data_IF_166861652592
#
_entry.id   IF_166861652592
#
_cell.length_a   1.000
_cell.length_b   1.000
_cell.length_c   1.000
_cell.angle_alpha   90.00
_cell.angle_beta   90.00
_cell.angle_gamma   90.00
#
_symmetry.space_group_name_H-M   'P 1'
#
loop_
_entity.id
_entity.type
_entity.pdbx_description
1 polymer ?
#
# COMPACT_ATOMS: atom_id res chain seq x y z
N UNK A 1 -7.76 -16.99 -0.95
CA UNK A 1 -6.91 -16.00 -0.35
C UNK A 1 -6.10 -16.17 0.66
N UNK A 2 -6.11 -16.75 1.74
CA UNK A 2 -4.59 -16.19 2.78
C UNK A 2 -3.52 -16.21 2.66
N UNK A 3 -3.48 -17.69 1.62
CA UNK A 3 -1.94 -18.17 0.95
C UNK A 3 -1.60 -16.83 -0.30
N UNK A 4 -2.34 -16.28 -0.68
CA UNK A 4 -1.92 -15.08 -1.58
C UNK A 4 -1.32 -14.08 -0.88
N UNK A 5 -2.85 -13.48 0.08
CA UNK A 5 -2.09 -12.73 0.86
C UNK A 5 -0.95 -12.60 1.60
N UNK A 6 -0.35 -13.72 2.20
CA UNK A 6 0.76 -14.24 2.78
C UNK A 6 2.39 -13.98 1.56
N UNK A 7 2.04 -14.45 0.67
CA UNK A 7 2.73 -14.28 -0.62
C UNK A 7 2.91 -12.77 -0.86
N UNK A 8 2.00 -12.85 -0.69
CA UNK A 8 2.09 -10.79 -1.47
C UNK A 8 2.76 -10.16 0.02
N UNK A 9 2.44 -10.42 1.14
CA UNK A 9 2.83 -9.78 2.22
C UNK A 9 4.57 -9.93 2.21
N UNK A 10 4.73 -10.95 1.80
CA UNK A 10 6.45 -11.63 1.64
C UNK A 10 7.20 -11.19 0.40
N UNK A 11 6.26 -11.08 -0.55
CA UNK A 11 6.97 -10.04 -1.46
C UNK A 11 7.42 -8.56 -1.07
N UNK A 12 6.22 -7.21 -0.73
CA UNK A 12 6.73 -6.22 -0.52
C UNK A 12 7.53 -6.48 0.86
N UNK A 13 7.55 -7.53 2.14
CA UNK A 13 8.79 -7.03 2.54
C UNK A 13 10.19 -8.02 2.54
N UNK A 14 9.73 -8.22 1.57
CA UNK A 14 11.39 -8.86 0.54
C UNK A 14 12.14 -7.90 -0.10
N UNK A 15 11.23 -6.91 -0.48
CA UNK A 15 12.00 -5.70 -1.12
C UNK A 15 13.15 -4.82 -0.52
N UNK A 16 14.19 -4.80 -1.22
CA UNK A 16 15.51 -4.13 -0.90
C UNK A 16 15.19 -2.41 -1.10
N UNK A 17 14.48 -1.83 -0.20
CA UNK A 17 13.82 -0.65 0.28
C UNK A 17 14.00 -0.34 1.67
N UNK A 18 14.23 0.59 2.23
CA UNK A 18 14.09 1.44 3.30
C UNK A 18 12.82 0.70 3.82
N UNK A 19 12.83 0.30 5.50
CA UNK A 19 11.65 0.30 5.82
C UNK A 19 10.05 1.18 6.33
N UNK A 20 11.13 2.39 6.12
CA UNK A 20 10.31 3.95 6.79
C UNK A 20 9.12 4.01 5.70
N UNK A 21 9.11 3.35 4.22
CA UNK A 21 8.47 3.28 3.30
C UNK A 21 6.59 2.91 4.15
N UNK A 22 6.63 1.64 4.95
CA UNK A 22 6.18 0.63 5.29
C UNK A 22 5.54 1.31 6.63
N UNK A 23 5.75 2.91 6.93
CA UNK A 23 5.33 3.49 8.52
C UNK A 23 3.89 4.07 8.21
N UNK A 24 3.06 3.64 7.20
CA UNK A 24 1.79 3.66 7.64
C UNK A 24 1.09 2.16 7.34
N UNK A 25 1.67 1.35 6.99
CA UNK A 25 1.47 -0.38 6.48
C UNK A 25 1.47 -1.21 7.67
N UNK A 26 2.52 -1.26 8.43
CA UNK A 26 3.01 -2.02 9.01
C UNK A 26 2.82 -1.83 11.02
N UNK A 27 2.22 -2.48 11.67
CA UNK A 27 2.26 -2.18 13.08
C UNK A 27 3.41 -2.59 13.60
N UNK A 28 4.30 -1.09 14.47
CA UNK A 28 5.19 -1.10 15.37
C UNK A 28 6.76 -1.21 14.05
N UNK A 29 6.28 -0.66 12.89
CA UNK A 29 7.64 -0.84 11.91
C UNK A 29 8.75 0.05 12.69
N UNK A 30 8.64 0.90 13.69
CA UNK A 30 10.23 1.10 14.40
C UNK A 30 10.95 0.54 14.80
N UNK A 31 10.48 -0.59 15.30
CA UNK A 31 11.43 -2.06 16.34
C UNK A 31 12.63 -1.94 15.50
N UNK A 32 12.14 -2.21 14.04
CA UNK A 32 12.99 -2.90 13.14
C UNK A 32 14.33 -1.41 12.24
N UNK A 33 14.09 -0.64 12.94
CA UNK A 33 15.08 0.69 12.73
C UNK A 33 16.19 0.62 13.65
N UNK A 34 16.11 -0.24 14.76
CA UNK A 34 17.46 -0.05 15.53
C UNK A 34 18.25 -0.76 15.08
N UNK A 35 19.29 -0.40 15.41
CA UNK A 35 20.93 -1.55 15.02
C UNK A 35 20.49 -2.35 15.53
N UNK A 36 21.13 -3.58 14.82
CA UNK A 36 20.55 -5.32 15.69
C UNK A 36 21.99 -6.23 14.29
N UNK A 37 21.95 -7.19 15.08
CA UNK A 37 23.06 -7.95 14.28
C UNK A 37 22.92 -8.91 12.84
N UNK A 38 21.37 -8.40 12.46
CA UNK A 38 20.77 -8.35 11.25
C UNK A 38 19.93 -7.31 10.60
N UNK A 39 20.35 -7.32 9.39
CA UNK A 39 19.26 -6.18 8.54
C UNK A 39 18.01 -6.11 8.81
N UNK A 40 17.66 -4.74 8.87
CA UNK A 40 16.17 -4.31 9.26
C UNK A 40 15.42 -4.93 8.36
N UNK A 41 15.19 -5.49 6.96
CA UNK A 41 15.07 -6.62 5.56
C UNK A 41 14.70 -7.75 6.46
N UNK A 42 15.77 -8.76 6.81
CA UNK A 42 15.64 -10.01 7.64
C UNK A 42 14.81 -10.34 8.79
N UNK A 43 14.94 -9.28 9.68
CA UNK A 43 14.07 -9.12 10.64
C UNK A 43 12.45 -8.80 10.30
N UNK A 44 12.44 -8.19 9.42
CA UNK A 44 10.84 -7.78 9.01
C UNK A 44 10.44 -9.19 8.72
N UNK A 45 10.99 -9.86 7.43
CA UNK A 45 10.54 -11.00 7.18
C UNK A 45 10.53 -12.17 8.22
N UNK A 46 11.37 -12.17 8.97
CA UNK A 46 11.56 -13.31 10.18
C UNK A 46 9.93 -13.33 10.89
N UNK A 47 9.97 -11.74 11.52
CA UNK A 47 9.02 -11.71 12.69
C UNK A 47 7.80 -11.73 11.40
N UNK A 48 7.53 -11.27 10.22
CA UNK A 48 6.46 -11.26 9.67
C UNK A 48 5.29 -10.27 10.91
N UNK A 49 5.31 -9.09 10.57
CA UNK A 49 4.44 -8.54 11.43
C UNK A 49 3.46 -8.31 10.87
N UNK A 50 2.17 -8.10 11.38
CA UNK A 50 0.77 -7.85 11.05
C UNK A 50 0.79 -6.10 10.33
N UNK A 51 0.33 -6.48 8.91
CA UNK A 51 -0.26 -4.81 8.38
C UNK A 51 -1.36 -4.48 9.22
N UNK A 52 -1.47 -2.72 8.76
CA UNK A 52 -2.27 -2.16 9.08
C UNK A 52 -3.39 -2.42 8.96
N UNK A 53 -4.80 -2.17 9.26
CA UNK A 53 -6.10 -2.60 9.01
C UNK A 53 -6.42 -1.86 7.45
N UNK A 54 -5.91 -0.73 7.09
CA UNK A 54 -6.19 0.03 6.32
C UNK A 54 -4.99 -0.69 4.70
N UNK A 55 -4.06 -0.92 5.60
CA UNK A 55 -3.00 -2.06 3.93
C UNK A 55 -3.26 -3.06 3.98
N UNK A 56 -4.09 -3.55 5.15
CA UNK A 56 -4.82 -4.98 4.99
C UNK A 56 -5.78 -5.00 3.70
N UNK A 57 -6.97 -4.12 4.28
CA UNK A 57 -8.10 -3.94 3.45
C UNK A 57 -8.08 -3.25 1.68
N UNK A 58 -6.58 -2.81 1.38
CA UNK A 58 -5.83 -2.53 0.40
C UNK A 58 -5.58 -3.47 -0.58
N UNK A 59 -4.72 -4.37 0.33
CA UNK A 59 -4.74 -5.50 0.19
C UNK A 59 -5.46 -6.96 -0.79
N UNK A 60 -6.30 -7.05 0.20
CA UNK A 60 -7.73 -7.74 0.25
C UNK A 60 -8.42 -7.28 -1.28
N UNK A 61 -8.66 -5.62 -1.42
CA UNK A 61 -9.02 -5.40 -2.59
C UNK A 61 -8.69 -5.53 -3.68
N UNK A 62 -7.11 -5.51 -4.19
CA UNK A 62 -6.68 -5.98 -5.17
C UNK A 62 -6.81 -7.39 -5.38
N UNK A 63 -6.45 -8.78 -4.27
CA UNK A 63 -5.96 -9.92 -4.47
C UNK A 63 -7.68 -10.03 -4.70
N UNK A 64 -8.84 -9.88 -4.31
CA UNK A 64 -9.89 -10.09 -4.45
C UNK A 64 -10.32 -10.07 -5.97
N UNK A 65 -9.58 -9.24 -6.84
CA UNK A 65 -9.90 -9.21 -8.48
C UNK A 65 -8.83 -9.75 -9.14
N UNK A 66 -7.88 -9.49 -8.96
CA UNK A 66 -6.61 -10.00 -9.39
C UNK A 66 -6.25 -11.72 -8.96
N UNK A 67 -6.51 -11.93 -7.95
CA UNK A 67 -6.29 -13.18 -7.36
C UNK A 67 -4.97 -13.52 -7.61
N UNK A 68 -4.79 -14.84 -8.25
CA UNK A 68 -3.10 -15.19 -8.92
C UNK A 68 -2.46 -14.52 -9.98
N UNK A 69 -3.41 -14.07 -10.48
CA UNK A 69 -2.91 -13.11 -11.46
C UNK A 69 -1.72 -12.00 -11.28
N UNK A 70 -1.93 -11.28 -9.96
CA UNK A 70 -1.59 -10.16 -9.25
C UNK A 70 0.62 -10.73 -9.55
N UNK A 71 0.94 -12.06 -9.83
CA UNK A 71 2.12 -12.06 -9.61
C UNK A 71 2.67 -12.14 -11.45
N UNK A 72 1.13 -11.95 -12.24
CA UNK A 72 1.61 -12.04 -13.51
C UNK A 72 1.11 -10.30 -14.22
N UNK A 73 2.28 -10.00 -15.44
CA UNK A 73 1.80 -8.96 -16.02
C UNK A 73 0.42 -8.75 -17.04
N UNK A 74 -0.11 -7.84 -16.72
CA UNK A 74 0.58 -6.77 -16.27
C UNK A 74 0.18 -6.39 -14.38
N UNK A 75 -0.21 -6.96 -14.04
CA UNK A 75 -0.68 -6.63 -12.54
C UNK A 75 0.82 -6.69 -11.53
N UNK A 76 1.24 -7.32 -11.92
CA UNK A 76 3.35 -7.41 -10.84
C UNK A 76 3.74 -5.90 -10.88
N UNK A 77 3.22 -5.17 -11.63
CA UNK A 77 3.72 -3.73 -12.26
C UNK A 77 3.23 -2.83 -10.85
N UNK A 78 1.45 -3.44 -9.97
CA UNK A 78 0.83 -2.71 -8.62
C UNK A 78 1.67 -3.49 -8.04
N UNK A 79 1.92 -4.92 -7.98
CA UNK A 79 2.50 -5.63 -6.94
C UNK A 79 4.09 -5.23 -6.09
N UNK A 80 4.70 -4.42 -7.58
CA UNK A 80 6.01 -4.17 -7.50
C UNK A 80 5.76 -2.74 -6.54
N UNK A 81 4.92 -1.94 -7.28
CA UNK A 81 4.56 -0.90 -6.51
C UNK A 81 4.35 -0.73 -4.87
N UNK A 82 3.19 -1.65 -4.51
CA UNK A 82 3.22 -1.91 -2.91
C UNK A 82 4.73 -2.13 -2.65
N UNK A 83 5.58 -3.00 -3.58
CA UNK A 83 6.62 -3.38 -2.67
C UNK A 83 7.90 -2.08 -2.48
N UNK A 84 7.25 -1.18 -3.36
CA UNK A 84 8.70 0.27 -3.53
C UNK A 84 7.77 1.12 -2.65
N UNK A 85 6.55 0.93 -2.88
CA UNK A 85 5.98 2.50 -1.90
C UNK A 85 5.57 2.20 -0.44
N UNK A 86 5.18 0.80 -0.83
CA UNK A 86 4.26 0.44 0.67
C UNK A 86 2.79 0.18 -0.20
N UNK A 87 1.60 -0.25 0.38
CA UNK A 87 0.15 -0.90 -0.15
C UNK A 87 -0.35 0.30 -0.12
N UNK A 88 -0.30 1.20 1.01
CA UNK A 88 -1.25 2.75 1.11
C UNK A 88 -0.67 3.93 0.23
N UNK A 89 0.64 3.97 -0.09
CA UNK A 89 0.93 4.95 -1.23
C UNK A 89 1.49 4.51 -2.29
N UNK A 90 1.25 3.04 -2.63
CA UNK A 90 0.69 2.24 -3.98
C UNK A 90 -0.74 2.82 -4.23
N UNK A 91 -1.95 2.54 -3.34
CA UNK A 91 -2.76 3.01 -3.86
C UNK A 91 -3.02 4.49 -3.67
N UNK A 92 -2.44 4.75 -3.17
CA UNK A 92 -2.89 6.90 -3.54
C UNK A 92 -2.36 6.83 -4.38
N UNK A 93 -1.51 6.66 -5.18
CA UNK A 93 -0.89 6.80 -6.78
C UNK A 93 -1.42 6.24 -7.70
N UNK A 94 -2.47 5.14 -7.73
CA UNK A 94 -3.25 4.69 -8.43
C UNK A 94 -4.43 5.17 -8.43
N UNK A 95 -4.68 5.64 -7.89
CA UNK A 95 -6.39 6.30 -7.26
C UNK A 95 -5.87 7.82 -8.24
N UNK A 96 -4.90 8.47 -8.18
CA UNK A 96 -4.43 9.95 -8.88
C UNK A 96 -4.04 9.95 -10.03
N UNK A 97 -3.75 8.69 -10.41
CA UNK A 97 -3.21 8.37 -12.08
C UNK A 97 -4.33 7.71 -12.87
N UNK A 98 -5.71 7.38 -12.06
CA UNK A 98 -6.66 6.67 -13.28
C UNK A 98 -7.61 8.36 -13.36
N UNK A 99 -7.58 9.29 -12.64
CA UNK A 99 -8.17 10.49 -13.11
C UNK A 99 -7.55 10.80 -14.59
N UNK A 100 -6.65 10.61 -15.30
CA UNK A 100 -6.37 10.95 -16.89
C UNK A 100 -6.59 9.90 -17.54
N UNK A 101 -7.09 8.65 -17.44
CA UNK A 101 -6.41 7.84 -18.66
C UNK A 101 -7.87 7.18 -19.06
N UNK A 102 -7.80 6.38 -20.23
CA UNK A 102 -8.88 5.79 -20.90
C UNK A 102 -8.26 3.84 -19.98
N UNK A 103 -8.78 3.93 -19.08
CA UNK A 103 -8.59 2.64 -18.20
C UNK A 103 -9.31 1.28 -18.93
N UNK A 104 -8.87 0.48 -18.52
CA UNK A 104 -9.34 -1.54 -18.76
C UNK A 104 -10.65 -1.27 -17.55
N UNK A 105 -11.78 -2.19 -18.11
CA UNK A 105 -12.86 -2.59 -17.41
C UNK A 105 -12.19 -3.16 -15.66
N UNK A 106 -11.18 -3.93 -15.85
CA UNK A 106 -10.41 -4.17 -14.68
C UNK A 106 -9.73 -3.30 -14.00
N UNK A 107 -9.29 -2.84 -14.41
CA UNK A 107 -8.21 -1.74 -13.73
C UNK A 107 -9.44 -1.04 -12.86
N UNK A 108 -10.43 -0.13 -13.73
CA UNK A 108 -11.48 0.60 -13.53
C UNK A 108 -12.25 0.10 -11.55
N UNK A 109 -11.83 -1.70 -11.91
CA UNK A 109 -12.55 -2.42 -10.85
C UNK A 109 -11.85 -2.42 -9.71
N UNK A 110 -10.31 -2.31 -9.87
CA UNK A 110 -9.21 -2.60 -8.72
C UNK A 110 -9.13 -1.14 -8.30
N UNK A 111 -9.36 0.40 -8.97
CA UNK A 111 -9.50 1.66 -8.55
C UNK A 111 -10.37 1.75 -7.59
N UNK A 112 -11.70 1.33 -8.11
CA UNK A 112 -12.93 1.60 -7.45
C UNK A 112 -13.28 0.45 -5.85
N UNK A 113 -12.30 -0.58 -6.42
CA UNK A 113 -12.43 -1.33 -5.05
C UNK A 113 -11.48 -0.64 -3.71
N UNK A 114 -10.27 0.37 -4.30
CA UNK A 114 -9.27 0.91 -3.35
C UNK A 114 -9.83 2.14 -3.02
N UNK A 115 -10.57 3.07 -4.02
CA UNK A 115 -11.56 4.60 -3.43
C UNK A 115 -12.16 3.76 -2.32
N UNK A 116 -12.98 2.96 -2.72
CA UNK A 116 -13.89 2.50 -1.06
C UNK A 116 -13.34 1.71 -0.51
N UNK A 117 -12.01 1.79 -0.06
CA UNK A 117 -11.16 1.04 1.14
C UNK A 117 -10.37 3.07 1.69
N UNK A 118 -10.25 4.00 0.74
CA UNK A 118 -9.66 5.03 0.81
C UNK A 118 -10.70 5.65 1.99
N UNK A 119 -12.02 5.35 1.53
CA UNK A 119 -13.44 6.22 2.24
C UNK A 119 -13.71 5.53 3.63
N UNK A 120 -13.23 4.66 3.78
CA UNK A 120 -13.66 3.81 5.08
C UNK A 120 -12.50 3.85 5.80
N UNK A 121 -11.13 4.73 5.80
CA UNK A 121 -9.96 5.48 6.54
C UNK A 121 -9.38 6.39 5.80
N UNK A 122 -10.44 7.76 6.08
CA UNK A 122 -10.27 8.98 5.53
C UNK A 122 -8.97 9.77 6.49
N UNK A 123 -8.65 9.27 7.22
CA UNK A 123 -7.80 10.05 8.53
C UNK A 123 -6.33 9.28 7.65
N UNK A 124 -5.84 7.82 7.40
CA UNK A 124 -5.00 7.20 6.71
C UNK A 124 -4.40 7.56 5.13
N UNK A 125 -5.23 7.97 4.27
CA UNK A 125 -4.70 8.10 2.98
C UNK A 125 -4.93 9.77 2.59
N UNK A 126 -4.20 10.27 2.03
CA UNK A 126 -3.75 11.45 1.21
C UNK A 126 -3.48 13.15 2.60
N UNK A 127 -3.06 12.22 3.95
CA UNK A 127 -2.90 13.08 4.50
C UNK A 127 -1.94 14.34 4.22
N UNK A 128 -0.63 14.20 3.37
CA UNK A 128 -0.07 15.26 2.44
C UNK A 128 -1.27 16.22 1.91
N UNK A 129 -1.62 15.82 1.05
CA UNK A 129 -2.93 16.32 0.30
C UNK A 129 -3.83 17.16 1.20
N UNK A 130 -4.47 16.88 2.24
CA UNK A 130 -5.50 17.11 3.01
C UNK A 130 -4.69 18.16 4.15
N UNK A 131 -3.43 17.80 3.88
CA UNK A 131 -2.66 18.94 5.34
C UNK A 131 -2.50 20.17 4.14
N UNK A 132 -2.24 20.27 2.62
CA UNK A 132 -1.75 21.64 1.81
C UNK A 132 -3.30 21.99 1.94
N UNK A 133 -4.71 21.47 1.74
CA UNK A 133 -5.67 21.98 1.47
C UNK A 133 -6.32 22.72 2.74
N UNK A 134 -5.45 21.72 3.68
CA UNK A 134 -6.16 22.54 4.90
C UNK A 134 -5.32 23.96 4.95
N UNK A 135 -4.21 23.76 5.33
CA UNK A 135 -2.97 24.83 5.27
C UNK A 135 -3.36 26.46 4.29
N UNK A 136 -3.75 26.23 2.61
CA UNK A 136 -4.33 26.52 1.98
C UNK A 136 -5.95 27.08 2.20
N UNK A 137 -7.13 26.57 2.65
CA UNK A 137 -8.20 26.58 2.60
C UNK A 137 -8.67 27.49 3.54
N UNK A 138 -7.23 27.38 5.12
CA UNK A 138 -7.67 28.58 6.24
C UNK A 138 -7.30 29.90 5.91
N UNK A 139 -6.88 30.18 4.36
CA UNK A 139 -6.36 31.36 3.90
C UNK A 139 -8.28 31.90 3.31
N UNK A 140 -9.19 32.30 4.13
CA UNK A 140 -10.21 32.99 4.18
C UNK A 140 -11.34 33.08 5.17
N UNK A 141 -10.35 34.40 5.86
CA UNK A 141 -11.63 35.41 6.40
C UNK A 141 -10.98 36.61 6.52
#
# INVERSE_FOLDING_TARGET
MLAIAERVKLHIYAAHRPIRRLQRDVIDIERFEHPDAFTARLRLLTASPPLSSASADVLDAVIGICEERLFDEPYLLLLDSMALLGPIAAAEALVLLSGDSHMTEELKSIVNAIEAVCERYPTIFFIEARTLLTRHGSVKR
#
